data_IF_850905854837
#
_entry.id   IF_850905854837
#
_cell.length_a   1.000
_cell.length_b   1.000
_cell.length_c   1.000
_cell.angle_alpha   90.00
_cell.angle_beta   90.00
_cell.angle_gamma   90.00
#
_symmetry.space_group_name_H-M   'P 1'
#
loop_
_entity.id
_entity.type
_entity.pdbx_description
1 polymer ?
#
# COMPACT_ATOMS: atom_id res chain seq x y z
N UNK A 1 -2.85 -13.10 -13.72
CA UNK A 1 -3.07 -14.11 -12.64
C UNK A 1 -1.70 -14.06 -11.56
N UNK A 2 -2.32 -13.33 -10.47
CA UNK A 2 -2.02 -12.88 -8.97
C UNK A 2 -0.92 -14.01 -8.33
N UNK A 3 -0.03 -14.54 -8.73
CA UNK A 3 0.61 -15.60 -7.77
C UNK A 3 1.72 -14.95 -6.89
N UNK A 4 0.96 -15.45 -5.52
CA UNK A 4 2.01 -15.15 -4.25
C UNK A 4 3.03 -16.39 -4.13
N UNK A 5 4.19 -15.99 -4.29
CA UNK A 5 5.15 -16.19 -4.03
C UNK A 5 6.51 -15.57 -2.77
N UNK A 6 6.23 -16.87 -1.96
CA UNK A 6 7.01 -16.23 -0.54
C UNK A 6 8.60 -16.84 -0.95
N UNK A 7 9.02 -14.97 -1.23
CA UNK A 7 10.40 -15.09 -1.78
C UNK A 7 11.04 -14.20 -0.61
N UNK A 8 11.93 -14.52 0.37
CA UNK A 8 12.96 -13.74 0.82
C UNK A 8 13.15 -14.79 2.37
N UNK A 9 14.10 -15.46 2.22
CA UNK A 9 14.79 -15.67 3.79
C UNK A 9 15.96 -15.31 4.12
N UNK A 10 16.14 -14.00 4.64
CA UNK A 10 16.63 -13.78 6.29
C UNK A 10 17.45 -14.61 6.83
N UNK A 11 18.62 -14.88 6.58
CA UNK A 11 19.43 -15.20 8.01
C UNK A 11 19.72 -14.72 9.10
N UNK A 12 19.36 -15.11 10.18
CA UNK A 12 19.68 -14.73 11.59
C UNK A 12 20.35 -16.22 12.26
N UNK A 13 21.64 -16.13 11.85
CA UNK A 13 22.41 -17.23 12.59
C UNK A 13 21.97 -18.66 12.76
N UNK A 14 22.54 -19.64 13.64
CA UNK A 14 22.60 -20.71 13.81
C UNK A 14 21.48 -21.09 14.20
N UNK A 15 20.29 -20.76 14.94
CA UNK A 15 19.44 -21.55 15.74
C UNK A 15 18.12 -20.79 15.93
N UNK A 16 17.73 -19.76 15.11
CA UNK A 16 16.03 -19.89 14.91
C UNK A 16 15.43 -20.26 13.84
N UNK A 17 14.29 -21.05 14.00
CA UNK A 17 13.39 -21.22 13.26
C UNK A 17 13.07 -19.98 12.17
N UNK A 18 13.32 -20.42 10.64
CA UNK A 18 12.89 -19.66 9.49
C UNK A 18 11.81 -19.02 9.52
N UNK A 19 11.45 -18.13 9.83
CA UNK A 19 9.89 -17.44 9.09
C UNK A 19 10.35 -17.11 7.68
N UNK A 20 9.16 -17.00 7.22
CA UNK A 20 9.44 -16.94 5.86
C UNK A 20 8.71 -14.71 6.17
N UNK A 21 9.73 -14.37 5.17
CA UNK A 21 8.72 -12.14 5.40
C UNK A 21 8.33 -12.49 4.29
N UNK A 22 6.69 -12.11 4.07
CA UNK A 22 6.47 -12.13 3.12
C UNK A 22 6.30 -10.76 2.08
N UNK A 23 7.46 -11.10 1.11
CA UNK A 23 7.04 -9.68 0.15
C UNK A 23 5.78 -10.30 -0.77
N UNK A 24 5.10 -9.75 -1.18
CA UNK A 24 4.33 -9.39 -2.16
C UNK A 24 4.42 -9.60 -3.23
N UNK A 25 5.41 -10.68 -4.25
CA UNK A 25 6.05 -10.39 -6.02
C UNK A 25 4.29 -10.46 -6.36
N UNK A 26 3.90 -9.62 -6.81
CA UNK A 26 3.21 -9.33 -8.18
C UNK A 26 3.84 -9.81 -9.60
N UNK A 27 3.16 -10.93 -9.47
CA UNK A 27 3.66 -11.99 -10.83
C UNK A 27 3.33 -11.08 -11.90
N UNK A 28 3.69 -9.77 -12.10
CA UNK A 28 2.49 -9.53 -13.21
C UNK A 28 3.06 -9.37 -15.05
N UNK A 29 4.18 -11.12 -15.13
CA UNK A 29 4.54 -11.40 -16.29
C UNK A 29 3.76 -11.84 -16.89
N UNK A 30 2.17 -11.98 -17.15
CA UNK A 30 0.84 -12.63 -17.38
C UNK A 30 -0.17 -11.46 -18.19
N UNK A 31 0.70 -10.17 -17.95
CA UNK A 31 -0.28 -9.06 -18.82
C UNK A 31 0.50 -7.42 -18.23
N UNK A 32 1.48 -7.32 -18.92
CA UNK A 32 2.25 -6.03 -19.31
C UNK A 32 0.97 -5.02 -19.76
N UNK A 33 0.44 -4.50 -19.17
CA UNK A 33 -0.65 -3.13 -20.10
C UNK A 33 0.30 -2.10 -21.30
N UNK A 34 -0.31 -1.61 -22.06
CA UNK A 34 0.10 -0.77 -23.06
C UNK A 34 1.02 0.57 -22.47
N UNK A 35 0.40 0.70 -20.53
CA UNK A 35 0.90 1.92 -20.22
C UNK A 35 1.74 1.78 -19.57
N UNK A 36 2.64 0.92 -19.55
CA UNK A 36 4.21 1.15 -18.96
C UNK A 36 4.90 1.95 -19.35
N UNK A 37 5.19 2.51 -18.29
CA UNK A 37 6.22 3.78 -18.33
C UNK A 37 7.31 3.35 -17.71
N UNK A 38 8.31 3.56 -18.91
CA UNK A 38 9.99 3.76 -17.86
C UNK A 38 10.19 4.76 -16.79
N UNK A 39 11.02 3.86 -15.75
CA UNK A 39 11.41 4.85 -14.67
C UNK A 39 12.88 5.51 -15.77
N UNK A 40 12.95 6.81 -15.79
CA UNK A 40 14.26 7.94 -15.46
C UNK A 40 14.95 7.43 -14.99
N UNK A 41 16.10 6.27 -15.22
CA UNK A 41 17.27 6.14 -14.72
C UNK A 41 18.53 7.04 -14.94
N UNK A 42 19.56 6.47 -13.99
CA UNK A 42 21.17 6.60 -15.27
C UNK A 42 21.21 5.81 -15.39
N UNK A 43 21.70 5.73 -16.96
CA UNK A 43 21.93 4.94 -17.76
C UNK A 43 22.15 3.41 -17.67
N UNK A 44 24.20 4.03 -16.91
CA UNK A 44 25.22 3.69 -16.15
C UNK A 44 24.44 2.74 -15.14
N UNK A 45 23.04 2.90 -14.53
CA UNK A 45 22.60 2.47 -13.58
C UNK A 45 21.79 0.93 -13.73
N UNK A 46 21.87 0.45 -14.94
CA UNK A 46 21.14 -1.23 -15.61
C UNK A 46 21.86 -1.72 -15.89
N UNK A 47 21.24 -2.56 -14.85
CA UNK A 47 22.18 -4.34 -14.76
C UNK A 47 21.87 -5.25 -16.33
N UNK A 48 21.05 -4.52 -17.08
CA UNK A 48 20.86 -5.14 -18.55
C UNK A 48 20.68 -4.12 -19.65
N UNK A 49 21.62 -4.35 -20.73
CA UNK A 49 21.37 -2.92 -22.05
C UNK A 49 20.13 -3.67 -22.65
N UNK A 50 19.49 -4.74 -22.32
CA UNK A 50 18.20 -5.27 -22.58
C UNK A 50 17.17 -4.44 -22.72
N UNK A 51 16.69 -3.47 -23.52
CA UNK A 51 15.67 -2.65 -23.50
C UNK A 51 14.13 -2.86 -22.63
N UNK A 52 13.74 -4.33 -22.53
CA UNK A 52 12.82 -4.81 -22.02
C UNK A 52 12.96 -5.54 -20.36
N UNK A 53 14.55 -5.27 -20.15
CA UNK A 53 15.07 -5.35 -18.63
C UNK A 53 15.29 -4.24 -17.76
N UNK A 54 15.05 -3.13 -18.25
CA UNK A 54 15.08 -1.63 -17.81
C UNK A 54 13.92 -1.87 -16.77
N UNK A 55 14.25 -0.78 -15.66
CA UNK A 55 13.28 -0.78 -14.46
C UNK A 55 11.99 0.75 -15.38
N UNK A 56 10.71 0.15 -15.01
CA UNK A 56 9.57 0.19 -15.07
C UNK A 56 8.93 0.53 -14.28
N UNK A 57 7.77 1.59 -13.84
CA UNK A 57 6.21 1.56 -13.28
C UNK A 57 4.97 1.15 -14.49
N UNK A 58 3.88 1.06 -13.62
CA UNK A 58 2.82 1.00 -14.06
C UNK A 58 1.43 1.14 -13.11
N UNK A 59 0.58 2.13 -13.68
CA UNK A 59 -0.22 2.36 -12.88
C UNK A 59 -1.27 0.87 -13.01
N UNK A 60 -1.77 0.16 -11.62
CA UNK A 60 -2.75 -0.64 -11.56
C UNK A 60 -4.45 -0.20 -11.29
N UNK A 61 -4.81 -0.27 -12.26
CA UNK A 61 -6.48 0.62 -11.62
C UNK A 61 -6.17 2.17 -11.78
N UNK A 62 -7.23 3.20 -11.23
CA UNK A 62 -6.97 4.25 -11.04
C UNK A 62 -5.75 4.65 -10.19
N UNK A 63 -5.47 3.83 -9.26
CA UNK A 63 -4.13 4.78 -8.42
C UNK A 63 -2.78 3.67 -7.64
N UNK A 64 -2.91 2.72 -7.93
CA UNK A 64 -1.85 1.80 -7.44
C UNK A 64 -0.46 1.86 -7.98
N UNK A 65 0.61 1.87 -8.11
CA UNK A 65 1.87 2.93 -8.56
C UNK A 65 2.20 1.56 -8.11
N UNK A 66 3.34 0.70 -8.99
CA UNK A 66 3.69 -0.44 -8.68
C UNK A 66 4.95 -0.20 -9.75
N UNK A 67 6.12 -0.24 -9.07
CA UNK A 67 7.39 0.13 -9.85
C UNK A 67 8.31 -1.54 -10.10
N UNK A 68 9.41 -2.08 -11.51
CA UNK A 68 9.85 -3.53 -11.02
C UNK A 68 11.06 -3.05 -11.73
N UNK A 69 12.03 -3.90 -11.36
CA UNK A 69 13.17 -3.82 -12.39
C UNK A 69 14.02 -3.41 -10.98
N UNK A 70 15.77 -3.87 -11.57
CA UNK A 70 16.91 -3.95 -10.70
C UNK A 70 18.01 -2.88 -11.90
N UNK A 71 18.38 -2.06 -10.45
CA UNK A 71 19.14 -1.32 -10.70
C UNK A 71 20.61 -1.06 -9.52
N UNK A 72 21.92 -1.24 -10.39
CA UNK A 72 23.00 -1.08 -9.72
C UNK A 72 23.63 0.34 -9.41
N UNK A 73 23.72 0.59 -8.35
CA UNK A 73 24.69 1.75 -7.59
C UNK A 73 25.20 1.46 -6.46
N UNK A 74 26.18 2.56 -6.22
CA UNK A 74 26.65 2.78 -4.80
C UNK A 74 25.36 3.20 -3.35
N UNK A 75 25.49 2.97 -2.86
CA UNK A 75 24.74 3.10 -1.72
C UNK A 75 25.42 3.68 -0.46
N UNK A 76 25.24 4.62 0.08
CA UNK A 76 25.93 5.06 1.53
C UNK A 76 24.24 6.36 2.06
N UNK A 77 25.43 6.91 3.19
CA UNK A 77 24.36 7.68 3.74
C UNK A 77 23.85 8.75 3.52
N UNK A 78 24.73 9.42 2.60
CA UNK A 78 24.18 10.70 1.87
C UNK A 78 23.19 10.22 0.52
N UNK A 79 23.30 9.43 0.55
CA UNK A 79 21.83 8.51 -0.40
C UNK A 79 22.21 8.74 -1.90
N UNK A 80 21.84 8.21 -2.95
CA UNK A 80 22.00 8.02 -4.30
C UNK A 80 20.60 8.48 -5.03
N UNK A 81 20.63 9.06 -6.15
CA UNK A 81 19.59 9.25 -7.42
C UNK A 81 19.75 8.26 -8.03
N UNK A 82 18.30 7.22 -7.85
CA UNK A 82 18.27 6.52 -8.52
C UNK A 82 17.55 5.85 -10.08
N UNK A 83 16.49 7.47 -10.37
CA UNK A 83 15.13 8.05 -10.95
C UNK A 83 14.57 8.53 -10.76
N UNK A 84 13.77 8.68 -11.93
CA UNK A 84 12.20 9.33 -11.59
C UNK A 84 11.18 8.55 -11.95
N UNK A 85 9.80 8.98 -11.08
CA UNK A 85 8.60 8.27 -11.66
C UNK A 85 8.22 9.65 -12.71
N UNK A 86 7.56 9.16 -14.23
CA UNK A 86 6.28 10.20 -14.89
C UNK A 86 6.21 11.05 -13.49
N UNK A 87 5.69 11.98 -14.21
CA UNK A 87 5.05 13.13 -13.61
C UNK A 87 2.84 12.86 -13.14
N UNK A 88 2.44 11.56 -14.05
CA UNK A 88 1.26 11.40 -13.63
C UNK A 88 1.36 10.17 -12.27
N UNK A 89 2.81 10.07 -11.62
CA UNK A 89 2.89 8.59 -10.92
C UNK A 89 3.42 9.37 -9.82
N UNK A 90 3.67 10.78 -9.64
CA UNK A 90 3.93 11.35 -8.91
C UNK A 90 3.45 10.81 -7.28
N UNK A 91 3.61 10.84 -5.92
CA UNK A 91 3.29 10.69 -5.06
C UNK A 91 2.89 11.58 -4.52
N UNK A 92 1.47 11.96 -3.69
CA UNK A 92 1.20 13.08 -2.60
C UNK A 92 1.48 13.68 -1.87
N UNK A 93 2.71 12.70 -1.20
CA UNK A 93 3.70 13.18 0.23
C UNK A 93 4.92 12.07 -0.39
N UNK A 94 6.23 12.66 0.82
CA UNK A 94 7.40 11.86 0.57
C UNK A 94 6.49 10.23 1.11
N UNK A 95 7.58 9.30 0.62
CA UNK A 95 7.12 8.03 0.90
C UNK A 95 8.18 7.25 0.74
N UNK A 96 8.27 6.50 1.80
CA UNK A 96 9.72 5.56 2.50
C UNK A 96 9.34 4.40 2.62
N UNK A 97 10.04 3.34 2.01
CA UNK A 97 10.31 2.06 1.64
C UNK A 97 11.45 1.28 1.91
N UNK A 98 11.18 -0.36 2.77
CA UNK A 98 12.38 -0.90 3.09
C UNK A 98 12.30 -1.70 1.51
N UNK A 99 13.93 -1.80 1.13
CA UNK A 99 14.18 -2.67 -0.02
C UNK A 99 15.52 -3.20 0.23
N UNK A 100 15.56 -4.40 -0.44
CA UNK A 100 16.79 -5.42 -0.38
C UNK A 100 18.26 -4.92 -1.50
N UNK A 101 19.09 -5.04 -0.99
CA UNK A 101 20.37 -4.85 -1.99
C UNK A 101 21.30 -5.79 -1.85
N UNK A 102 21.39 -6.06 -3.05
CA UNK A 102 22.64 -7.72 -3.15
C UNK A 102 23.54 -7.20 -3.77
N UNK A 103 24.88 -7.21 -2.80
CA UNK A 103 26.33 -6.84 -3.18
C UNK A 103 26.51 -7.89 -4.48
N UNK A 104 26.68 -6.82 -4.65
CA UNK A 104 27.67 -7.24 -6.36
C UNK A 104 29.56 -6.73 -6.50
N UNK A 105 30.14 -8.11 -6.75
CA UNK A 105 31.08 -7.33 -7.19
C UNK A 105 31.59 -7.45 -8.58
N UNK A 106 32.55 -6.67 -8.96
CA UNK A 106 33.17 -7.10 -10.22
C UNK A 106 34.32 -7.70 -10.33
N UNK A 107 34.25 -8.92 -11.08
CA UNK A 107 34.73 -9.77 -11.59
C UNK A 107 36.56 -8.93 -11.88
N UNK A 108 37.50 -9.71 -12.39
CA UNK A 108 38.55 -8.91 -12.90
C UNK A 108 38.76 -8.96 -14.25
N UNK A 109 37.36 -9.86 -15.32
CA UNK A 109 36.94 -9.87 -16.61
C UNK A 109 36.07 -8.76 -16.70
N UNK A 110 35.26 -8.03 -15.90
CA UNK A 110 34.32 -6.99 -15.62
C UNK A 110 32.94 -7.58 -15.44
N UNK A 111 33.06 -9.17 -15.93
CA UNK A 111 31.29 -9.91 -15.37
C UNK A 111 31.55 -9.36 -13.57
N UNK A 112 30.07 -9.57 -13.46
CA UNK A 112 29.36 -9.25 -11.94
C UNK A 112 29.43 -10.23 -11.65
N UNK A 113 30.19 -10.43 -10.27
CA UNK A 113 30.05 -11.82 -9.73
C UNK A 113 28.42 -11.12 -8.75
N UNK A 114 27.47 -12.26 -8.65
CA UNK A 114 26.42 -11.85 -7.14
C UNK A 114 27.12 -12.28 -6.04
N UNK A 115 27.17 -11.85 -4.89
CA UNK A 115 27.49 -12.11 -3.66
C UNK A 115 26.81 -12.68 -3.13
N UNK A 116 26.70 -13.66 -2.18
CA UNK A 116 25.17 -13.88 -1.31
C UNK A 116 25.07 -13.23 0.02
N UNK A 117 25.74 -12.00 0.07
CA UNK A 117 25.49 -10.73 0.96
C UNK A 117 24.46 -10.06 0.48
N UNK A 118 23.52 -9.80 1.53
CA UNK A 118 21.82 -8.91 1.92
C UNK A 118 22.59 -8.06 2.41
N UNK A 119 21.88 -6.51 2.12
CA UNK A 119 21.74 -5.29 2.82
C UNK A 119 20.02 -5.04 2.93
N UNK A 120 19.78 -4.53 3.98
CA UNK A 120 18.83 -3.50 3.65
C UNK A 120 19.02 -2.29 3.85
N UNK A 121 18.04 -1.44 2.33
CA UNK A 121 18.18 0.01 1.91
C UNK A 121 17.28 0.44 2.06
N UNK A 122 17.06 1.88 2.80
CA UNK A 122 15.74 3.23 2.34
C UNK A 122 15.65 3.36 1.03
N UNK A 123 14.85 3.10 0.58
CA UNK A 123 13.93 3.81 -0.82
C UNK A 123 13.49 5.06 -0.16
N UNK A 124 13.40 6.18 -0.88
CA UNK A 124 12.46 7.24 -1.13
C UNK A 124 11.77 7.86 -2.14
N UNK A 125 10.76 7.91 -2.28
CA UNK A 125 9.88 8.36 -3.30
C UNK A 125 9.57 9.93 -3.15
N UNK A 126 10.07 10.83 -3.37
CA UNK A 126 9.90 12.22 -3.33
C UNK A 126 8.59 12.42 -4.19
N UNK A 127 7.70 14.34 -3.38
CA UNK A 127 6.43 14.40 -4.15
C UNK A 127 6.45 14.59 -5.81
N UNK A 128 7.97 15.09 -5.93
CA UNK A 128 8.20 15.19 -7.29
C UNK A 128 8.46 14.16 -7.94
N UNK A 129 8.71 13.14 -7.80
CA UNK A 129 8.77 11.60 -8.24
C UNK A 129 10.38 11.39 -8.42
N UNK A 130 11.03 11.86 -7.69
CA UNK A 130 12.67 11.25 -7.70
C UNK A 130 12.59 10.20 -6.73
N UNK A 131 13.24 9.43 -7.36
CA UNK A 131 13.57 8.08 -6.06
C UNK A 131 15.19 7.73 -5.90
N UNK A 132 15.21 8.17 -4.49
CA UNK A 132 16.71 8.02 -3.80
C UNK A 132 16.64 6.41 -2.89
N UNK A 133 17.77 6.44 -3.19
CA UNK A 133 18.61 5.34 -2.34
C UNK A 133 19.01 5.23 -1.33
N UNK A 134 19.22 5.20 0.04
CA UNK A 134 19.59 5.39 1.05
C UNK A 134 19.98 4.15 2.02
N UNK A 135 21.68 4.15 2.19
CA UNK A 135 22.56 2.36 2.66
C UNK A 135 22.62 3.06 3.66
N UNK A 136 24.15 2.18 4.06
CA UNK A 136 24.67 2.48 5.65
C UNK A 136 25.72 3.15 5.47
N UNK A 137 26.77 3.65 6.65
CA UNK A 137 28.08 4.64 6.76
C UNK A 137 28.99 4.51 5.72
N UNK A 138 29.18 2.71 5.78
CA UNK A 138 29.87 2.30 4.67
C UNK A 138 29.13 2.02 3.09
N UNK A 139 29.49 2.82 2.31
CA UNK A 139 29.50 2.87 0.74
C UNK A 139 29.33 1.37 0.64
N UNK A 140 27.92 0.50 -0.11
CA UNK A 140 27.92 -0.59 -1.02
C UNK A 140 27.64 -0.92 -2.50
N UNK A 141 28.22 -1.45 -2.92
CA UNK A 141 27.58 -0.77 -4.46
C UNK A 141 26.87 -2.53 -4.37
N UNK A 142 25.95 -2.43 -5.37
CA UNK A 142 24.96 -3.55 -5.25
C UNK A 142 23.39 -3.24 -6.11
N UNK A 143 23.30 -4.62 -6.25
CA UNK A 143 21.68 -4.56 -7.15
C UNK A 143 20.40 -4.17 -6.18
N UNK A 144 19.72 -3.60 -6.10
CA UNK A 144 18.46 -2.97 -5.70
C UNK A 144 17.11 -3.31 -6.54
N UNK A 145 15.91 -3.84 -6.09
CA UNK A 145 15.01 -4.56 -6.73
C UNK A 145 13.84 -3.14 -6.19
N UNK A 146 13.31 -2.59 -7.33
CA UNK A 146 12.14 -1.33 -7.59
C UNK A 146 10.93 -2.21 -7.06
N UNK A 147 10.65 -3.33 -6.89
CA UNK A 147 9.36 -3.94 -6.54
C UNK A 147 9.09 -3.68 -5.42
N UNK A 148 10.12 -2.99 -4.17
CA UNK A 148 9.60 -2.34 -2.93
C UNK A 148 8.73 -1.32 -3.25
N UNK A 149 8.73 -0.30 -3.97
CA UNK A 149 7.86 0.73 -4.28
C UNK A 149 6.59 0.89 -5.05
N UNK A 150 5.83 0.87 -4.32
CA UNK A 150 4.35 -0.01 -4.64
C UNK A 150 3.82 0.87 -3.62
N UNK A 151 2.61 1.98 -4.24
CA UNK A 151 2.18 3.15 -3.44
C UNK A 151 0.93 3.81 -3.94
N UNK A 152 -0.05 4.16 -3.72
CA UNK A 152 -1.51 4.86 -4.15
C UNK A 152 -1.27 6.12 -4.07
N UNK A 153 -1.58 6.74 -5.37
CA UNK A 153 -1.60 8.24 -5.96
C UNK A 153 -2.93 8.79 -4.75
N UNK A 154 -4.33 8.12 -4.46
CA UNK A 154 -4.92 8.39 -4.30
C UNK A 154 -5.07 9.19 -2.34
N UNK A 155 -6.33 9.65 -2.41
CA UNK A 155 -6.12 9.16 -0.74
C UNK A 155 -5.88 8.71 0.54
N UNK A 156 -6.72 7.49 0.21
CA UNK A 156 -7.04 6.51 1.18
C UNK A 156 -7.92 6.47 2.03
N UNK A 157 -8.17 5.60 2.67
CA UNK A 157 -9.18 6.31 4.41
C UNK A 157 -7.94 6.29 5.75
N UNK A 158 -8.34 7.35 6.16
CA UNK A 158 -7.27 7.79 7.58
C UNK A 158 -7.77 6.46 8.49
N UNK A 159 -6.23 5.82 8.68
CA UNK A 159 -6.39 4.66 9.79
C UNK A 159 -5.69 5.34 11.27
N UNK A 160 -4.25 5.57 11.53
CA UNK A 160 -4.12 6.41 12.50
C UNK A 160 -2.79 7.13 12.13
N UNK A 161 -2.68 8.38 12.60
CA UNK A 161 -1.40 9.06 12.58
C UNK A 161 -1.68 9.20 11.27
N UNK A 162 -0.38 9.94 10.23
CA UNK A 162 -0.31 9.75 8.98
C UNK A 162 -0.64 8.42 7.83
N UNK A 163 -0.56 7.43 8.92
CA UNK A 163 -1.26 6.05 7.82
C UNK A 163 -2.21 6.22 7.36
N UNK A 164 -2.51 5.78 5.69
CA UNK A 164 -3.98 5.44 5.10
C UNK A 164 -3.93 3.86 4.57
N UNK A 165 -4.90 3.45 4.48
CA UNK A 165 -5.25 2.05 4.18
C UNK A 165 -5.71 2.55 2.77
N UNK A 166 -5.31 1.46 1.41
CA UNK A 166 -5.98 1.68 0.57
C UNK A 166 -6.69 0.34 -0.08
N UNK A 167 -7.93 0.30 -0.58
CA UNK A 167 -8.07 -1.03 -1.43
C UNK A 167 -8.16 -0.51 -2.95
N UNK A 168 -7.51 -1.82 -3.63
CA UNK A 168 -7.62 -2.26 -4.71
C UNK A 168 -7.96 -3.28 -5.19
N UNK A 169 -9.80 -3.78 -5.25
CA UNK A 169 -10.29 -4.35 -5.80
C UNK A 169 -10.17 -4.75 -7.45
N UNK A 170 -9.35 -6.19 -8.04
CA UNK A 170 -8.71 -6.21 -9.15
C UNK A 170 -9.54 -7.83 -9.67
N UNK A 171 -10.40 -7.17 -10.57
CA UNK A 171 -11.26 -8.22 -11.58
C UNK A 171 -10.52 -8.89 -12.55
N UNK A 172 -10.58 -9.50 -12.54
CA UNK A 172 -10.38 -10.75 -14.03
C UNK A 172 -11.66 -11.55 -14.09
N UNK A 173 -11.69 -12.08 -15.15
CA UNK A 173 -12.99 -12.96 -15.79
C UNK A 173 -12.99 -13.73 -14.85
N UNK A 174 -11.94 -14.80 -14.51
CA UNK A 174 -11.85 -15.94 -13.42
C UNK A 174 -11.83 -15.78 -12.13
N UNK A 175 -11.26 -14.59 -11.60
CA UNK A 175 -10.81 -13.80 -9.90
C UNK A 175 -11.01 -12.81 -9.64
N UNK A 176 -12.00 -12.43 -8.87
CA UNK A 176 -12.02 -11.01 -8.02
C UNK A 176 -11.06 -11.60 -6.78
N UNK A 177 -10.08 -10.49 -6.76
CA UNK A 177 -8.92 -10.22 -5.88
C UNK A 177 -8.77 -8.76 -5.59
N UNK A 178 -8.77 -9.00 -3.65
CA UNK A 178 -8.48 -7.54 -3.12
C UNK A 178 -7.16 -7.24 -2.88
N UNK A 179 -6.55 -6.13 -3.09
CA UNK A 179 -5.41 -5.45 -3.12
C UNK A 179 -5.33 -4.77 -1.17
N UNK A 180 -4.49 -5.08 -0.75
CA UNK A 180 -4.95 -3.79 0.84
C UNK A 180 -3.60 -3.09 0.57
N UNK A 181 -3.31 -2.22 0.76
CA UNK A 181 -2.13 -1.51 0.52
C UNK A 181 -1.96 -0.58 1.65
N UNK A 182 -0.87 -0.51 3.07
CA UNK A 182 -0.75 0.49 3.72
C UNK A 182 0.12 1.81 3.28
N UNK A 183 0.22 2.93 3.56
CA UNK A 183 0.90 3.87 3.41
C UNK A 183 1.01 5.10 4.11
N UNK A 184 2.59 5.37 4.26
CA UNK A 184 2.54 7.03 5.24
C UNK A 184 3.49 6.46 6.20
N UNK A 185 3.19 7.01 7.47
CA UNK A 185 4.05 6.71 8.45
C UNK A 185 3.74 7.00 9.92
N UNK A 186 3.57 6.03 11.18
CA UNK A 186 3.56 6.31 12.69
C UNK A 186 4.52 7.42 12.76
N UNK A 187 3.64 8.34 13.53
CA UNK A 187 4.60 9.27 14.96
C UNK A 187 5.90 8.49 15.71
N UNK A 188 6.52 9.41 16.00
CA UNK A 188 7.79 8.60 16.89
C UNK A 188 6.79 8.20 18.44
N UNK A 189 7.19 6.57 18.29
CA UNK A 189 6.10 5.99 19.44
C UNK A 189 7.46 5.36 20.58
N UNK A 190 7.07 5.48 21.49
CA UNK A 190 8.08 4.37 22.72
C UNK A 190 7.89 2.89 22.20
N UNK A 191 8.05 2.51 21.67
CA UNK A 191 7.59 0.50 21.71
C UNK A 191 8.10 -0.06 22.49
N UNK A 192 7.45 -0.25 23.64
CA UNK A 192 7.95 -1.12 24.94
C UNK A 192 7.82 -2.30 24.14
N UNK A 193 9.15 -3.34 24.91
CA UNK A 193 9.31 -4.45 24.30
C UNK A 193 8.05 -5.14 24.97
N UNK A 194 7.50 -6.20 23.72
CA UNK A 194 6.27 -6.87 24.67
C UNK A 194 5.15 -6.21 24.63
N UNK A 195 4.74 -5.15 24.10
CA UNK A 195 3.47 -4.57 23.98
C UNK A 195 2.18 -5.28 23.15
N UNK A 196 1.37 -5.64 23.61
CA UNK A 196 0.42 -6.59 23.14
C UNK A 196 -0.96 -5.60 22.33
N UNK A 197 -0.22 -4.62 22.47
CA UNK A 197 -1.46 -3.38 21.31
C UNK A 197 -0.46 -3.08 20.23
N UNK A 198 -1.68 -3.40 19.06
CA UNK A 198 -1.82 -2.95 17.74
C UNK A 198 -1.09 -1.61 17.61
N UNK A 199 -0.32 -1.36 17.08
CA UNK A 199 -0.02 -0.10 16.13
C UNK A 199 -0.82 0.40 15.19
N UNK A 200 -1.55 -0.37 14.43
CA UNK A 200 -2.94 0.37 13.86
C UNK A 200 -3.65 -1.08 13.74
N UNK A 201 -5.24 -0.49 13.91
CA UNK A 201 -6.27 -1.68 13.98
C UNK A 201 -6.57 -1.33 12.04
N UNK A 202 -6.79 -2.81 11.68
CA UNK A 202 -7.48 -2.70 10.46
C UNK A 202 -8.83 -2.74 9.65
N UNK A 203 -9.63 -2.62 9.52
CA UNK A 203 -11.05 -2.93 9.08
C UNK A 203 -11.42 -4.49 8.70
N UNK A 204 -12.54 -5.38 9.29
CA UNK A 204 -13.14 -6.38 9.13
C UNK A 204 -12.24 -6.50 7.39
N UNK A 205 -13.21 -5.73 6.40
CA UNK A 205 -13.14 -5.84 4.57
C UNK A 205 -11.84 -5.67 4.30
N UNK A 206 -10.43 -5.13 5.21
CA UNK A 206 -9.00 -5.09 4.71
C UNK A 206 -8.53 -6.34 5.29
N UNK A 207 -8.78 -6.93 6.10
CA UNK A 207 -8.28 -8.10 6.48
C UNK A 207 -7.00 -8.99 5.91
N UNK A 208 -6.24 -9.26 6.20
CA UNK A 208 -5.16 -10.24 4.94
C UNK A 208 -5.82 -11.68 5.03
N UNK A 209 -5.41 -12.03 3.31
CA UNK A 209 -6.21 -13.92 3.57
C UNK A 209 -5.52 -14.30 3.81
N UNK A 210 -4.26 -14.58 4.79
CA UNK A 210 -3.26 -15.38 5.63
C UNK A 210 -3.34 -15.12 7.03
N UNK A 211 -3.62 -15.74 7.88
CA UNK A 211 -3.55 -15.58 9.25
C UNK A 211 -2.89 -14.69 10.18
N UNK A 212 -1.27 -15.06 9.94
CA UNK A 212 -0.13 -13.84 9.78
C UNK A 212 0.28 -13.51 8.10
N UNK A 213 1.05 -11.89 8.43
CA UNK A 213 2.01 -12.09 6.83
C UNK A 213 2.79 -10.92 7.77
N UNK A 214 4.13 -11.11 7.41
CA UNK A 214 5.31 -10.58 8.42
C UNK A 214 6.29 -9.46 6.79
N UNK A 215 6.52 -8.10 7.52
CA UNK A 215 7.05 -7.07 6.94
C UNK A 215 8.25 -6.84 7.22
N UNK A 216 8.78 -6.33 6.49
CA UNK A 216 9.94 -5.62 7.03
C UNK A 216 9.72 -4.45 6.74
N UNK A 217 10.30 -3.11 7.11
CA UNK A 217 9.89 -1.59 6.69
C UNK A 217 10.96 -0.70 7.46
N UNK A 218 10.90 0.94 6.99
CA UNK A 218 11.82 1.50 7.34
C UNK A 218 11.29 2.01 8.20
N UNK A 219 12.41 2.10 9.44
CA UNK A 219 12.10 3.35 10.51
C UNK A 219 12.44 4.98 9.61
N UNK A 220 12.00 5.90 10.69
CA UNK A 220 12.74 7.42 10.77
C UNK A 220 14.25 7.48 10.52
N UNK A 221 14.63 6.53 11.74
CA UNK A 221 16.10 6.75 11.40
C UNK A 221 17.04 5.84 10.10
N UNK A 222 17.84 6.68 9.56
CA UNK A 222 18.25 5.86 8.59
C UNK A 222 19.00 4.52 9.09
N UNK A 223 19.07 3.53 8.41
CA UNK A 223 19.02 2.37 8.83
C UNK A 223 18.47 1.58 9.86
N UNK A 224 17.40 2.51 10.34
CA UNK A 224 16.38 1.76 11.08
C UNK A 224 15.03 1.23 10.31
N UNK A 225 15.22 0.15 10.93
CA UNK A 225 13.98 -1.12 10.47
C UNK A 225 13.67 -2.06 11.20
N UNK A 226 12.19 -2.41 10.86
CA UNK A 226 11.46 -2.96 11.95
C UNK A 226 10.58 -4.00 11.23
N UNK A 227 10.55 -5.29 12.39
CA UNK A 227 9.62 -6.34 12.00
C UNK A 227 8.19 -5.59 12.18
N UNK A 228 7.08 -5.62 11.12
CA UNK A 228 5.92 -5.39 11.31
C UNK A 228 5.01 -6.82 11.44
N UNK A 229 4.14 -7.28 11.67
CA UNK A 229 2.86 -8.80 11.71
C UNK A 229 1.79 -8.09 11.17
N UNK A 230 0.95 -8.48 9.74
CA UNK A 230 -0.49 -8.08 9.71
C UNK A 230 -1.07 -9.63 10.43
N UNK A 231 -1.91 -9.20 11.15
CA UNK A 231 -2.74 -10.52 11.42
C UNK A 231 -4.42 -10.55 11.17
N UNK A 232 -4.97 -11.67 10.78
CA UNK A 232 -6.30 -11.80 10.98
C UNK A 232 -7.42 -11.31 11.47
N UNK A 233 -7.13 -11.78 13.33
CA UNK A 233 -7.25 -11.53 14.46
C UNK A 233 -6.58 -10.91 15.03
N UNK A 234 -7.45 -9.81 15.65
CA UNK A 234 -6.92 -9.34 16.73
C UNK A 234 -6.19 -9.97 18.02
N UNK A 235 -5.39 -9.70 19.00
CA UNK A 235 -4.77 -10.65 20.10
C UNK A 235 -5.48 -10.63 21.44
N UNK A 236 -6.54 -9.38 21.11
CA UNK A 236 -7.33 -8.85 22.32
C UNK A 236 -8.31 -9.23 22.22
N UNK A 237 -9.08 -10.25 23.65
CA UNK A 237 -10.80 -10.82 23.56
C UNK A 237 -11.22 -9.95 23.93
N UNK A 238 -12.62 -9.79 23.31
CA UNK A 238 -13.62 -8.47 23.16
C UNK A 238 -13.44 -7.66 22.37
N UNK A 239 -12.70 -7.27 21.96
CA UNK A 239 -12.32 -6.26 20.52
C UNK A 239 -12.75 -7.23 19.07
N UNK A 240 -13.43 -6.37 18.36
CA UNK A 240 -14.29 -6.81 17.24
C UNK A 240 -13.16 -7.63 16.16
N UNK A 241 -13.85 -8.74 15.27
CA UNK A 241 -13.14 -9.73 14.54
C UNK A 241 -11.97 -8.68 13.48
N UNK A 242 -11.54 -7.68 13.66
CA UNK A 242 -10.68 -6.68 12.80
C UNK A 242 -9.30 -7.29 12.56
N UNK A 243 -8.83 -6.86 11.70
CA UNK A 243 -6.97 -7.29 11.58
C UNK A 243 -6.50 -6.28 12.41
N UNK A 244 -5.08 -6.79 12.69
CA UNK A 244 -4.41 -5.85 13.09
C UNK A 244 -2.77 -6.19 12.53
N UNK A 245 -2.13 -4.31 13.09
CA UNK A 245 -0.81 -4.20 12.49
C UNK A 245 0.11 -4.36 14.05
N UNK A 246 0.99 -5.43 14.10
CA UNK A 246 1.97 -6.02 15.59
C UNK A 246 3.11 -5.27 15.09
N UNK A 247 3.59 -4.49 16.12
CA UNK A 247 5.00 -4.31 15.99
C UNK A 247 5.52 -5.54 16.46
N UNK A 248 6.30 -5.80 15.94
CA UNK A 248 7.50 -7.25 16.25
C UNK A 248 9.05 -7.20 16.38
N UNK A 249 9.49 -5.84 16.48
CA UNK A 249 11.05 -5.92 16.32
C UNK A 249 11.09 -5.53 18.02
N UNK A 250 12.66 -5.42 18.19
CA UNK A 250 12.86 -5.46 19.66
C UNK A 250 13.90 -4.68 19.71
N UNK A 251 14.81 -4.07 18.57
CA UNK A 251 16.21 -3.13 18.56
C UNK A 251 15.32 -1.70 18.83
N UNK A 252 14.75 -1.25 18.18
CA UNK A 252 14.28 0.17 18.60
C UNK A 252 13.36 0.75 19.28
N UNK A 253 13.42 1.42 20.24
CA UNK A 253 12.46 1.26 20.82
C UNK A 253 12.04 2.93 21.05
N UNK A 254 12.09 3.72 20.12
CA UNK A 254 11.87 4.80 20.07
C UNK A 254 12.63 5.55 18.29
N UNK A 255 11.29 4.97 17.50
CA UNK A 255 11.49 5.50 15.90
C UNK A 255 10.18 6.00 15.55
N UNK A 256 9.87 6.44 14.24
CA UNK A 256 8.73 6.18 13.37
C UNK A 256 9.08 5.43 12.28
N UNK A 257 7.40 5.09 12.32
CA UNK A 257 7.63 3.58 11.31
C UNK A 257 6.69 4.28 10.16
N UNK A 258 7.64 3.57 8.70
CA UNK A 258 6.85 3.92 7.55
C UNK A 258 6.25 2.57 7.42
N UNK A 259 4.92 2.74 6.81
CA UNK A 259 4.18 1.91 6.56
C UNK A 259 4.06 1.57 4.85
N UNK A 260 4.41 2.34 4.77
CA UNK A 260 4.74 2.54 2.96
C UNK A 260 4.93 1.12 2.16
N UNK A 261 4.46 0.72 1.37
CA UNK A 261 4.99 -0.98 0.71
C UNK A 261 4.43 -2.15 1.46
N UNK A 262 3.49 -1.87 2.46
CA UNK A 262 2.59 -2.92 3.21
C UNK A 262 1.40 -2.96 2.16
N UNK A 263 2.09 -4.48 1.33
CA UNK A 263 0.74 -4.64 0.59
C UNK A 263 0.55 -6.07 0.45
N UNK A 264 -0.68 -6.49 0.76
CA UNK A 264 -1.53 -7.93 0.43
C UNK A 264 -2.70 -7.81 0.24
N UNK A 265 -3.04 -9.40 0.44
CA UNK A 265 -4.31 -9.74 -0.29
C UNK A 265 -5.21 -9.81 1.22
N UNK A 266 -6.65 -8.88 0.71
CA UNK A 266 -7.77 -8.91 1.58
C UNK A 266 -8.67 -10.29 1.06
N UNK A 267 -9.40 -10.79 2.27
CA UNK A 267 -10.41 -11.38 2.75
C UNK A 267 -11.91 -10.24 2.02
N UNK A 268 -12.08 -10.46 0.74
CA UNK A 268 -12.82 -9.44 0.09
C UNK A 268 -13.29 -10.02 -1.65
N UNK A 269 -13.17 -10.85 -1.90
CA UNK A 269 -12.93 -10.87 -3.50
C UNK A 269 -14.61 -11.50 -3.73
N UNK A 270 -15.40 -11.50 -3.00
CA UNK A 270 -16.41 -12.10 -2.97
C UNK A 270 -17.52 -11.31 -2.31
N UNK A 271 -18.42 -10.29 -3.65
CA UNK A 271 -19.60 -9.81 -3.01
C UNK A 271 -19.76 -10.52 -1.44
N UNK A 272 -19.73 -9.74 -0.68
CA UNK A 272 -20.29 -10.37 0.79
C UNK A 272 -21.53 -9.43 1.27
N UNK A 273 -22.56 -10.19 1.66
CA UNK A 273 -23.60 -9.60 2.20
C UNK A 273 -23.13 -8.89 3.46
N UNK A 274 -22.90 -7.11 3.55
CA UNK A 274 -21.97 -7.18 4.57
C UNK A 274 -22.53 -7.43 5.89
N UNK A 275 -23.50 -8.55 6.58
CA UNK A 275 -24.25 -8.53 7.41
C UNK A 275 -24.76 -6.95 7.97
N UNK A 276 -25.52 -7.33 8.98
CA UNK A 276 -26.43 -5.73 9.73
C UNK A 276 -25.11 -5.28 9.86
N UNK A 277 -25.02 -3.59 10.01
CA UNK A 277 -24.13 -2.55 9.86
C UNK A 277 -24.65 -2.09 11.31
N UNK A 278 -23.02 -2.19 12.53
CA UNK A 278 -24.28 -1.74 13.68
C UNK A 278 -23.75 -0.20 13.84
N UNK A 279 -24.81 0.05 14.64
CA UNK A 279 -25.03 1.85 14.61
C UNK A 279 -23.80 2.65 14.58
N UNK A 280 -22.54 2.52 15.34
CA UNK A 280 -21.55 2.92 15.45
C UNK A 280 -20.64 3.25 14.27
N UNK A 281 -20.50 1.96 13.78
CA UNK A 281 -20.35 1.89 12.21
C UNK A 281 -20.38 2.39 11.33
N UNK A 282 -22.06 2.56 11.04
CA UNK A 282 -23.07 3.12 9.90
C UNK A 282 -23.02 4.83 10.60
N UNK A 283 -22.47 5.38 11.42
CA UNK A 283 -22.23 6.55 11.75
C UNK A 283 -20.95 7.08 11.66
N UNK A 284 -20.01 5.95 11.20
CA UNK A 284 -18.42 7.04 10.68
C UNK A 284 -18.64 6.08 9.42
N UNK A 285 -19.45 5.58 8.93
CA UNK A 285 -19.12 5.39 6.70
C UNK A 285 -19.63 6.27 7.07
N UNK A 286 -20.96 7.01 7.13
CA UNK A 286 -21.57 8.39 6.80
C UNK A 286 -20.97 9.24 7.26
N UNK A 287 -20.50 9.43 8.25
CA UNK A 287 -19.32 10.61 8.38
C UNK A 287 -18.51 11.46 7.32
N UNK A 288 -17.44 9.68 7.13
CA UNK A 288 -16.69 9.92 6.16
C UNK A 288 -16.78 10.27 4.81
N UNK A 289 -18.12 9.98 4.38
CA UNK A 289 -18.98 9.80 3.12
C UNK A 289 -19.27 11.45 2.99
N UNK A 290 -19.80 12.14 3.69
CA UNK A 290 -20.25 13.20 3.92
C UNK A 290 -19.01 14.57 3.92
N UNK A 291 -18.14 14.17 4.71
CA UNK A 291 -16.83 14.65 4.87
C UNK A 291 -16.36 15.00 3.44
N UNK A 292 -15.99 13.72 2.67
CA UNK A 292 -15.74 13.76 1.56
C UNK A 292 -16.46 14.72 0.04
N UNK A 293 -17.70 14.88 0.57
CA UNK A 293 -18.80 15.22 -0.48
C UNK A 293 -18.56 17.00 -0.12
N UNK A 294 -18.76 17.53 0.98
CA UNK A 294 -18.19 18.52 1.39
C UNK A 294 -16.87 19.23 1.33
N UNK A 295 -15.66 18.49 1.32
CA UNK A 295 -14.85 18.75 0.71
C UNK A 295 -14.54 19.09 -0.82
N UNK A 296 -14.96 18.10 -1.59
CA UNK A 296 -15.25 18.13 -2.82
C UNK A 296 -15.93 19.18 -3.61
N UNK A 297 -17.41 19.09 -3.40
CA UNK A 297 -18.62 19.98 -3.76
C UNK A 297 -18.58 21.45 -2.80
N UNK A 298 -18.53 21.35 -2.21
CA UNK A 298 -18.56 22.46 -0.99
C UNK A 298 -19.79 22.44 0.13
N UNK A 299 -20.92 21.44 -0.56
CA UNK A 299 -21.97 20.80 0.71
C UNK A 299 -22.54 19.43 -0.34
N UNK A 300 -23.05 19.44 1.02
CA UNK A 300 -23.74 17.89 0.66
C UNK A 300 -25.17 17.92 -0.38
N UNK A 301 -25.68 19.25 -0.31
CA UNK A 301 -26.56 19.88 -1.14
C UNK A 301 -26.02 19.99 -3.07
N UNK A 302 -24.74 20.59 -2.72
CA UNK A 302 -24.26 20.67 -4.38
C UNK A 302 -23.41 19.31 -4.63
N UNK A 303 -23.33 18.46 -3.89
CA UNK A 303 -22.99 17.06 -4.42
C UNK A 303 -24.01 16.04 -4.86
N UNK A 304 -25.26 16.33 -4.62
CA UNK A 304 -26.46 15.97 -4.38
C UNK A 304 -26.90 15.96 -6.35
N UNK A 305 -27.07 17.68 -6.39
CA UNK A 305 -27.26 17.82 -7.70
C UNK A 305 -26.35 17.88 -8.29
N UNK A 306 -25.02 17.86 -8.53
CA UNK A 306 -24.22 17.38 -9.26
C UNK A 306 -23.43 16.46 -9.71
N UNK A 307 -23.20 15.35 -8.66
CA UNK A 307 -23.36 13.62 -9.22
C UNK A 307 -23.89 12.83 -8.78
N UNK A 308 -24.98 12.74 -7.84
CA UNK A 308 -26.37 11.77 -7.27
C UNK A 308 -27.75 11.44 -7.93
N UNK A 309 -27.98 13.35 -8.85
CA UNK A 309 -29.21 13.71 -8.71
C UNK A 309 -29.03 14.07 -10.11
N UNK A 310 -28.71 14.04 -11.23
CA UNK A 310 -28.22 14.78 -12.42
C UNK A 310 -29.34 15.28 -13.27
N UNK A 311 -30.71 14.37 -12.99
CA UNK A 311 -31.45 14.21 -13.59
C UNK A 311 -32.46 15.01 -12.90
N UNK A 312 -32.70 15.60 -11.69
CA UNK A 312 -33.65 16.06 -11.00
C UNK A 312 -34.73 15.79 -10.48
N UNK A 313 -34.62 14.46 -10.23
CA UNK A 313 -35.60 13.31 -9.95
C UNK A 313 -35.80 13.32 -8.79
N UNK A 314 -34.97 14.15 -7.52
CA UNK A 314 -35.04 13.90 -6.30
C UNK A 314 -35.31 12.72 -5.37
N UNK A 315 -34.53 11.64 -6.18
CA UNK A 315 -34.20 10.19 -5.75
C UNK A 315 -32.70 9.99 -6.68
N UNK A 316 -31.83 8.88 -6.02
CA UNK A 316 -30.63 8.36 -6.22
C UNK A 316 -31.43 7.34 -6.15
N UNK A 317 -30.65 5.96 -7.69
CA UNK A 317 -30.65 4.62 -6.91
C UNK A 317 -29.17 3.99 -6.96
N UNK A 318 -29.39 2.86 -7.10
CA UNK A 318 -28.09 2.10 -6.65
C UNK A 318 -26.68 2.64 -7.86
N UNK A 319 -27.41 2.56 -9.01
CA UNK A 319 -26.73 2.77 -9.80
C UNK A 319 -26.37 3.93 -9.78
N UNK A 320 -26.97 4.90 -10.09
CA UNK A 320 -26.37 6.74 -10.12
C UNK A 320 -25.62 6.88 -8.68
N UNK A 321 -25.95 6.24 -7.72
CA UNK A 321 -24.92 6.52 -6.41
C UNK A 321 -23.68 5.63 -7.00
N UNK A 322 -23.46 4.74 -7.33
CA UNK A 322 -22.32 4.15 -7.70
C UNK A 322 -21.61 4.79 -8.66
N UNK A 323 -22.33 5.16 -9.79
CA UNK A 323 -21.75 6.87 -10.71
C UNK A 323 -21.20 7.75 -9.96
N UNK A 324 -22.29 8.24 -9.24
CA UNK A 324 -21.68 9.37 -8.57
C UNK A 324 -20.94 9.27 -7.64
N UNK A 325 -20.17 8.40 -7.04
CA UNK A 325 -19.42 7.95 -5.95
C UNK A 325 -17.88 7.83 -7.01
N UNK A 326 -18.13 7.09 -8.16
CA UNK A 326 -16.98 7.11 -9.01
C UNK A 326 -16.77 9.16 -9.66
N UNK A 327 -17.57 9.96 -9.67
CA UNK A 327 -17.64 11.06 -10.15
C UNK A 327 -16.65 12.18 -8.29
N UNK A 328 -17.56 11.49 -7.77
CA UNK A 328 -16.63 12.14 -6.58
C UNK A 328 -15.51 11.58 -5.80
N UNK A 329 -14.68 10.82 -6.93
CA UNK A 329 -13.90 9.87 -6.04
C UNK A 329 -13.81 9.22 -4.73
N UNK A 330 -14.77 8.66 -4.58
CA UNK A 330 -15.44 7.89 -3.65
C UNK A 330 -14.74 6.37 -4.11
N UNK A 331 -13.68 6.00 -2.92
CA UNK A 331 -12.44 5.11 -3.31
C UNK A 331 -12.88 3.76 -2.56
N UNK A 332 -13.60 3.50 -1.16
CA UNK A 332 -14.19 3.07 -0.49
C UNK A 332 -15.53 2.09 -1.00
N UNK A 333 -15.89 1.34 -0.67
CA UNK A 333 -17.29 0.01 -1.18
C UNK A 333 -18.48 0.84 -1.17
N UNK A 334 -18.60 1.43 -1.86
CA UNK A 334 -20.01 1.96 -2.47
C UNK A 334 -20.81 1.32 -1.83
N UNK A 335 -21.59 0.44 -1.70
CA UNK A 335 -22.29 -0.57 -1.42
C UNK A 335 -22.21 -0.57 -0.23
N UNK A 336 -21.58 -0.45 0.63
CA UNK A 336 -21.61 -0.39 2.02
C UNK A 336 -22.36 0.98 2.80
N UNK A 337 -21.78 2.01 1.90
CA UNK A 337 -22.66 3.99 2.23
C UNK A 337 -24.18 3.44 2.06
N UNK A 338 -24.31 2.67 0.52
CA UNK A 338 -25.88 2.29 0.26
C UNK A 338 -26.48 1.64 1.32
N UNK A 339 -25.58 0.82 1.86
CA UNK A 339 -26.47 0.06 2.86
C UNK A 339 -26.87 0.65 4.24
N UNK A 340 -26.06 1.77 4.17
CA UNK A 340 -26.17 2.75 5.43
C UNK A 340 -27.10 3.56 5.11
N UNK A 341 -27.45 4.29 4.30
CA UNK A 341 -28.64 5.52 3.66
C UNK A 341 -29.61 4.80 3.21
N UNK A 342 -30.11 3.72 2.37
CA UNK A 342 -31.33 2.84 2.11
C UNK A 342 -31.42 1.67 3.35
N UNK A 343 -31.70 2.45 4.52
CA UNK A 343 -32.62 1.41 5.81
C UNK A 343 -33.64 0.80 5.44
N UNK A 344 -34.40 1.49 4.66
CA UNK A 344 -35.86 1.26 4.70
C UNK A 344 -35.60 -0.14 3.37
N UNK A 345 -35.00 0.16 2.67
CA UNK A 345 -35.01 -0.65 1.45
C UNK A 345 -35.32 -0.41 0.01
N UNK A 346 -35.78 0.47 0.21
CA UNK A 346 -36.24 1.49 -1.31
C UNK A 346 -35.83 1.07 -2.00
N UNK A 347 -34.61 1.10 -1.78
CA UNK A 347 -33.80 0.70 -3.55
C UNK A 347 -33.56 1.65 -4.33
N UNK A 348 -33.87 3.18 -3.36
CA UNK A 348 -33.47 4.62 -3.85
C UNK A 348 -33.27 5.65 -2.49
N UNK A 349 -32.72 6.37 -2.58
CA UNK A 349 -32.16 7.50 -1.08
C UNK A 349 -32.43 8.74 -2.08
N UNK A 350 -32.63 9.74 -1.19
CA UNK A 350 -33.27 10.97 -1.23
C UNK A 350 -31.67 11.69 -0.34
N UNK A 351 -32.21 13.10 -0.90
CA UNK A 351 -30.95 14.02 0.16
C UNK A 351 -31.18 13.89 1.27
N UNK A 352 -32.20 13.73 2.28
CA UNK A 352 -32.40 13.69 3.31
C UNK A 352 -31.48 12.90 3.84
N UNK A 353 -31.75 11.54 3.63
CA UNK A 353 -30.98 10.28 3.62
C UNK A 353 -29.29 10.54 3.81
N UNK A 354 -28.77 11.25 3.08
CA UNK A 354 -27.39 11.53 2.69
C UNK A 354 -27.01 12.85 3.84
N UNK A 355 -28.04 12.79 4.89
CA UNK A 355 -27.76 14.37 5.65
C UNK A 355 -27.48 13.56 7.16
#
# INVERSE_FOLDING_TARGET
MFKWVHTQTVRKGPRVPMTPVGTLVLNVDVYVPRDVKLVRCKREARISNEPSAGPWCMQLHDHLIVCKGKLMETFDSEGVWLGELPKAYWPPRNLVFAALLTECGEQPDGSLSHYDDTHLVTLVVQEDGQILGFGHRKPIRGAVDLSAIRFCTNMGLNLVDNVSIHVCDVHSDDVEGRIVVLQGSLHSKKFLRASADPVAQITADCRPAMNSMRFITAGGTLGGYHLLEVTLESSKPGVGKDGSVMWRDARWTNDSIHLSGLIFEGVGGRSRDFGPVNPEMATYILRNFQQLLIKNFGSIDAAWDQVFDEDGSGVCDLQEFKLGCKKCHYLAAPDRVWAVLDQDGSGSISVEELK
#
